data_IF_870348256597
#
_entry.id   IF_870348256597
#
_cell.length_a   1.000
_cell.length_b   1.000
_cell.length_c   1.000
_cell.angle_alpha   90.00
_cell.angle_beta   90.00
_cell.angle_gamma   90.00
#
_symmetry.space_group_name_H-M   'P 1'
#
loop_
_entity.id
_entity.type
_entity.pdbx_description
1 polymer ?
#
# COMPACT_ATOMS: atom_id res chain seq x y z
N UNK A 1 7.94 -6.38 -40.01
CA UNK A 1 6.56 -6.60 -39.69
C UNK A 1 6.17 -5.18 -39.05
N UNK A 2 4.52 -4.86 -39.12
CA UNK A 2 4.54 -3.09 -38.85
C UNK A 2 3.45 -3.80 -37.65
N UNK A 3 3.32 -3.29 -36.61
CA UNK A 3 2.70 -3.03 -35.51
C UNK A 3 1.58 -3.44 -35.61
N UNK A 4 0.73 -3.21 -36.80
CA UNK A 4 -0.37 -3.62 -37.34
C UNK A 4 -0.31 -5.83 -37.43
N UNK A 5 0.80 -5.89 -37.72
CA UNK A 5 0.64 -7.26 -38.48
C UNK A 5 0.89 -8.27 -37.11
N UNK A 6 2.02 -7.58 -36.07
CA UNK A 6 2.53 -8.37 -34.61
C UNK A 6 1.23 -8.44 -34.00
N UNK A 7 0.48 -7.43 -33.56
CA UNK A 7 -1.03 -6.97 -33.35
C UNK A 7 -1.75 -8.41 -33.50
N UNK A 8 -1.97 -8.16 -34.89
CA UNK A 8 -3.23 -9.32 -35.36
C UNK A 8 -2.89 -10.59 -35.10
N UNK A 9 -1.76 -10.95 -35.24
CA UNK A 9 -0.77 -12.51 -35.08
C UNK A 9 -1.24 -13.11 -33.56
N UNK A 10 -0.83 -12.10 -32.50
CA UNK A 10 -1.56 -12.46 -31.14
C UNK A 10 -2.82 -12.22 -30.90
N UNK A 11 -3.30 -11.30 -31.62
CA UNK A 11 -4.43 -11.67 -31.18
C UNK A 11 -5.74 -12.71 -31.63
N UNK A 12 -4.92 -13.16 -32.49
CA UNK A 12 -5.92 -14.21 -33.46
C UNK A 12 -5.56 -15.75 -32.67
N UNK A 13 -4.46 -15.81 -31.95
CA UNK A 13 -4.84 -16.61 -30.24
C UNK A 13 -5.20 -16.69 -29.59
N UNK A 14 -6.15 -15.37 -29.24
CA UNK A 14 -6.82 -15.40 -28.22
C UNK A 14 -7.78 -16.42 -27.84
N UNK A 15 -8.61 -16.53 -27.40
CA UNK A 15 -9.58 -17.04 -26.94
C UNK A 15 -11.23 -15.99 -26.85
N UNK A 16 -12.23 -16.64 -27.18
CA UNK A 16 -13.00 -15.52 -26.89
C UNK A 16 -13.51 -14.45 -26.17
N UNK A 17 -13.05 -14.86 -24.26
CA UNK A 17 -13.19 -14.18 -23.29
C UNK A 17 -11.82 -13.08 -23.83
N UNK A 18 -10.76 -13.44 -24.00
CA UNK A 18 -9.56 -12.77 -24.01
C UNK A 18 -9.65 -11.64 -25.26
N UNK A 19 -10.31 -11.82 -26.22
CA UNK A 19 -10.69 -10.71 -27.64
C UNK A 19 -11.28 -10.11 -26.94
N UNK A 20 -12.50 -10.59 -26.33
CA UNK A 20 -13.78 -9.34 -25.55
C UNK A 20 -12.98 -8.19 -24.89
N UNK A 21 -12.25 -8.79 -23.75
CA UNK A 21 -10.97 -7.76 -22.95
C UNK A 21 -10.14 -6.93 -24.01
N UNK A 22 -9.66 -7.40 -24.62
CA UNK A 22 -9.00 -6.59 -25.49
C UNK A 22 -9.65 -5.45 -26.51
N UNK A 23 -10.74 -5.77 -26.87
CA UNK A 23 -11.69 -5.46 -27.48
C UNK A 23 -12.85 -4.13 -26.80
N UNK A 24 -12.56 -4.00 -25.46
CA UNK A 24 -13.46 -3.09 -24.35
C UNK A 24 -12.46 -2.24 -24.52
N UNK A 25 -12.13 -1.24 -25.13
CA UNK A 25 -11.54 -0.14 -25.00
C UNK A 25 -11.90 1.07 -24.06
N UNK A 26 -13.25 1.25 -24.08
CA UNK A 26 -13.86 2.33 -23.01
C UNK A 26 -14.19 1.93 -21.77
N UNK A 27 -14.19 2.61 -20.36
CA UNK A 27 -14.83 2.63 -19.44
C UNK A 27 -13.93 0.70 -17.93
N UNK A 28 -14.52 0.95 -17.37
CA UNK A 28 -13.67 0.11 -16.51
C UNK A 28 -13.93 -1.60 -16.97
N UNK A 29 -12.95 -1.97 -16.41
CA UNK A 29 -12.98 -3.60 -16.94
C UNK A 29 -12.33 -4.49 -15.83
N UNK A 30 -12.77 -5.61 -15.67
CA UNK A 30 -12.12 -5.97 -14.50
C UNK A 30 -11.69 -7.97 -15.76
N UNK A 31 -10.51 -8.51 -15.39
CA UNK A 31 -10.66 -9.51 -15.74
C UNK A 31 -9.52 -10.47 -14.92
N UNK A 32 -11.17 -11.30 -14.50
CA UNK A 32 -10.43 -12.46 -13.43
C UNK A 32 -10.26 -13.64 -14.28
N UNK A 33 -8.96 -14.31 -14.07
CA UNK A 33 -8.39 -15.63 -14.64
C UNK A 33 -7.30 -15.91 -13.40
N UNK A 34 -7.17 -17.13 -13.35
CA UNK A 34 -5.92 -17.82 -12.79
C UNK A 34 -4.51 -17.63 -13.35
N UNK A 35 -3.69 -18.35 -12.63
CA UNK A 35 -2.31 -17.78 -13.12
C UNK A 35 -1.57 -18.79 -14.14
N UNK A 36 -0.97 -18.33 -14.76
CA UNK A 36 -0.81 -18.61 -16.68
C UNK A 36 -1.89 -18.16 -17.57
N UNK A 37 -3.04 -18.06 -17.32
CA UNK A 37 -3.84 -17.71 -18.16
C UNK A 37 -3.72 -16.56 -19.58
N UNK A 38 -2.63 -16.11 -19.29
CA UNK A 38 -1.82 -15.26 -20.52
C UNK A 38 -2.37 -13.32 -19.74
N UNK A 39 -3.04 -13.06 -18.88
CA UNK A 39 -3.28 -11.82 -18.18
C UNK A 39 -2.63 -10.68 -18.72
N UNK A 40 -1.20 -10.86 -18.90
CA UNK A 40 -0.02 -9.58 -19.25
C UNK A 40 0.00 -9.63 -20.74
N UNK A 41 -0.49 -10.72 -21.35
CA UNK A 41 -0.94 -10.74 -23.06
C UNK A 41 -1.96 -9.81 -23.60
N UNK A 42 -3.03 -10.13 -22.86
CA UNK A 42 -4.08 -9.70 -22.81
C UNK A 42 -4.28 -8.14 -22.59
N UNK A 43 -3.82 -7.57 -21.82
CA UNK A 43 -3.07 -6.32 -21.09
C UNK A 43 -2.49 -5.81 -22.09
N UNK A 44 -0.90 -6.16 -22.50
CA UNK A 44 -0.22 -5.59 -23.81
C UNK A 44 -1.35 -5.40 -24.86
N UNK A 45 -2.36 -6.25 -25.17
CA UNK A 45 -3.01 -6.15 -26.68
C UNK A 45 -3.71 -5.26 -26.61
N UNK A 46 -4.60 -4.89 -25.32
CA UNK A 46 -5.49 -4.22 -25.05
C UNK A 46 -4.60 -2.66 -25.45
N UNK A 47 -3.70 -2.52 -25.13
CA UNK A 47 -2.75 -0.85 -24.66
C UNK A 47 -2.25 -0.97 -26.52
N UNK A 48 -2.43 -1.93 -27.10
CA UNK A 48 -1.93 -1.24 -28.39
C UNK A 48 -3.31 -1.64 -29.09
N UNK A 49 -4.54 -2.18 -28.55
CA UNK A 49 -5.72 -1.72 -29.64
C UNK A 49 -6.76 -0.31 -29.07
N UNK A 50 -6.03 -0.15 -28.32
CA UNK A 50 -6.58 1.55 -27.51
C UNK A 50 -5.81 2.38 -28.40
N UNK A 51 -4.19 1.95 -28.66
CA UNK A 51 -3.43 3.24 -29.72
C UNK A 51 -4.16 3.13 -31.14
N UNK A 52 -4.35 2.02 -31.12
CA UNK A 52 -5.54 2.03 -32.71
C UNK A 52 -6.18 2.18 -33.39
N UNK A 53 -7.14 2.36 -32.48
CA UNK A 53 -8.71 3.10 -31.96
C UNK A 53 -8.85 4.18 -31.74
N UNK A 54 -8.01 4.68 -31.20
CA UNK A 54 -7.95 6.47 -30.23
C UNK A 54 -6.89 7.20 -30.73
N UNK A 55 -7.02 8.44 -30.57
CA UNK A 55 -5.82 9.35 -30.85
C UNK A 55 -4.84 9.39 -29.75
N UNK A 56 -4.83 8.22 -28.82
CA UNK A 56 -4.19 8.85 -27.37
C UNK A 56 -2.97 8.74 -28.20
N UNK A 57 -1.88 8.82 -27.31
CA UNK A 57 -0.24 8.70 -27.59
C UNK A 57 -0.21 7.62 -26.55
N UNK A 58 1.15 6.86 -27.07
CA UNK A 58 1.73 6.07 -25.67
C UNK A 58 1.95 6.55 -24.40
N UNK A 59 2.40 7.67 -24.40
CA UNK A 59 2.61 8.84 -23.06
C UNK A 59 1.49 8.55 -22.10
N UNK A 60 0.27 8.28 -22.86
CA UNK A 60 -1.28 8.60 -22.03
C UNK A 60 -1.51 7.36 -21.32
N UNK A 61 -0.59 6.04 -21.64
CA UNK A 61 -0.78 5.00 -20.76
C UNK A 61 -0.10 4.68 -19.79
N UNK A 62 -0.61 4.27 -18.78
CA UNK A 62 0.10 3.91 -17.63
C UNK A 62 -0.65 2.37 -17.26
N UNK A 63 0.69 1.33 -17.23
CA UNK A 63 0.78 0.39 -16.34
C UNK A 63 1.15 -0.35 -15.50
N UNK A 64 0.27 -0.04 -14.14
CA UNK A 64 1.02 -0.37 -12.73
C UNK A 64 1.07 -2.28 -12.75
N UNK A 65 1.86 -2.35 -12.76
CA UNK A 65 1.80 -4.22 -11.83
C UNK A 65 2.71 -3.65 -10.24
N UNK A 66 2.49 -4.82 -9.54
CA UNK A 66 2.87 -5.69 -8.31
C UNK A 66 4.65 -5.67 -8.06
N UNK A 67 4.94 -5.93 -8.89
CA UNK A 67 6.01 -6.54 -9.12
C UNK A 67 7.21 -5.88 -10.19
N UNK A 68 8.87 -5.99 -9.95
CA UNK A 68 10.03 -5.46 -10.82
C UNK A 68 9.57 -6.13 -11.67
N UNK A 69 9.82 -7.68 -11.65
CA UNK A 69 9.26 -8.73 -12.80
C UNK A 69 8.65 -8.55 -13.46
N UNK A 70 7.26 -8.45 -13.19
CA UNK A 70 5.90 -7.83 -13.38
C UNK A 70 6.17 -6.71 -14.80
N UNK A 71 7.11 -5.43 -14.40
CA UNK A 71 7.24 -4.28 -15.15
C UNK A 71 8.11 -5.18 -16.19
N UNK A 72 9.16 -5.91 -15.85
CA UNK A 72 9.80 -6.33 -17.30
C UNK A 72 9.37 -6.94 -18.39
N UNK A 73 8.02 -7.85 -17.84
CA UNK A 73 7.60 -8.67 -18.46
C UNK A 73 6.91 -7.87 -19.12
N UNK A 74 6.08 -6.82 -18.78
CA UNK A 74 5.33 -6.35 -19.66
C UNK A 74 5.65 -5.07 -20.48
N UNK A 75 6.97 -4.45 -20.16
CA UNK A 75 7.92 -3.70 -21.12
C UNK A 75 8.44 -4.45 -22.61
N UNK A 76 8.40 -5.90 -22.32
CA UNK A 76 9.03 -6.86 -23.00
C UNK A 76 7.71 -7.07 -23.38
N UNK A 77 6.71 -7.28 -23.63
CA UNK A 77 5.75 -7.57 -24.09
C UNK A 77 4.76 -6.34 -25.34
N UNK A 78 5.27 -5.42 -24.89
CA UNK A 78 5.23 -4.03 -25.34
C UNK A 78 5.59 -4.05 -26.87
N UNK A 79 6.92 -3.98 -26.44
CA UNK A 79 8.26 -3.63 -27.33
C UNK A 79 8.19 -5.10 -28.33
N UNK A 80 7.85 -6.27 -28.09
CA UNK A 80 7.02 -7.06 -28.78
C UNK A 80 6.05 -6.80 -29.85
N UNK A 81 5.01 -6.20 -29.09
CA UNK A 81 4.14 -5.35 -30.12
C UNK A 81 4.23 -4.03 -31.36
N UNK A 82 4.67 -3.40 -30.42
CA UNK A 82 4.21 -2.09 -30.34
C UNK A 82 6.23 -1.33 -31.20
N UNK A 83 7.33 -2.17 -30.91
CA UNK A 83 8.45 -1.86 -31.41
C UNK A 83 8.83 -0.59 -30.07
N UNK A 84 9.54 0.21 -30.64
CA UNK A 84 10.29 1.81 -29.87
C UNK A 84 8.86 2.65 -29.07
N UNK A 85 7.97 2.27 -30.18
CA UNK A 85 6.32 3.41 -29.37
C UNK A 85 6.39 3.03 -27.90
N UNK A 86 6.78 1.53 -27.71
CA UNK A 86 6.61 1.02 -25.59
C UNK A 86 7.32 1.84 -24.74
N UNK A 87 8.29 2.05 -25.52
CA UNK A 87 9.32 2.89 -24.28
C UNK A 87 8.48 4.35 -24.35
N UNK A 88 7.93 4.58 -24.81
CA UNK A 88 6.68 5.66 -23.83
C UNK A 88 5.70 5.28 -23.41
N UNK A 89 5.37 4.42 -23.26
CA UNK A 89 4.02 3.90 -22.11
C UNK A 89 4.75 3.76 -20.73
N UNK A 90 4.23 4.64 -19.93
CA UNK A 90 4.84 4.27 -18.43
C UNK A 90 4.54 2.75 -18.03
N UNK A 91 5.35 2.32 -17.34
CA UNK A 91 5.26 0.86 -16.71
C UNK A 91 5.82 1.11 -15.72
N UNK A 92 5.26 0.44 -14.63
CA UNK A 92 5.96 1.03 -12.99
C UNK A 92 5.36 0.00 -12.19
N UNK A 93 5.81 0.22 -10.78
CA UNK A 93 5.10 -0.65 -10.01
C UNK A 93 4.29 0.42 -8.83
N UNK A 94 3.10 0.38 -8.20
CA UNK A 94 2.60 1.08 -7.71
C UNK A 94 3.30 1.78 -6.41
N UNK A 95 4.34 1.03 -6.14
CA UNK A 95 5.22 1.74 -5.09
C UNK A 95 6.05 2.91 -5.92
N UNK A 96 6.77 2.61 -6.98
CA UNK A 96 7.52 3.25 -7.71
C UNK A 96 7.02 4.87 -8.27
N UNK A 97 5.08 4.63 -8.95
CA UNK A 97 4.21 5.48 -9.31
C UNK A 97 3.72 6.65 -8.20
N UNK A 98 3.59 5.65 -7.01
CA UNK A 98 3.55 6.90 -6.00
C UNK A 98 4.72 7.44 -5.35
N UNK A 99 5.88 6.91 -5.79
CA UNK A 99 7.07 7.90 -4.90
C UNK A 99 7.42 8.86 -6.03
N UNK A 100 7.00 8.72 -7.62
CA UNK A 100 7.26 9.41 -8.70
C UNK A 100 6.21 10.94 -8.44
N UNK A 101 5.16 10.91 -7.78
CA UNK A 101 3.73 11.45 -7.60
C UNK A 101 4.35 12.26 -6.73
N UNK A 102 5.41 12.06 -5.45
CA UNK A 102 5.46 12.42 -4.15
C UNK A 102 6.77 13.14 -4.40
N UNK A 103 7.42 13.32 -5.74
CA UNK A 103 8.63 13.64 -6.06
C UNK A 103 8.17 14.81 -6.95
N UNK A 104 7.56 14.63 -7.41
CA UNK A 104 6.71 15.34 -8.54
C UNK A 104 5.66 17.07 -7.88
N UNK A 105 5.04 16.48 -7.19
CA UNK A 105 4.54 17.30 -5.62
C UNK A 105 4.86 18.12 -5.22
N UNK A 106 6.80 17.62 -4.73
CA UNK A 106 7.54 18.58 -3.56
C UNK A 106 7.55 19.83 -4.36
N UNK A 107 7.24 20.73 -3.51
CA UNK A 107 7.16 22.34 -4.03
C UNK A 107 8.38 22.93 -4.08
N UNK A 108 8.73 23.29 -5.29
CA UNK A 108 10.43 23.88 -5.68
C UNK A 108 10.94 24.82 -4.64
N UNK A 109 12.52 24.21 -4.00
CA UNK A 109 12.49 24.75 -2.55
C UNK A 109 12.69 23.86 -1.67
N UNK A 110 11.79 22.57 -1.48
CA UNK A 110 12.01 22.11 -0.06
C UNK A 110 13.57 21.42 -0.65
N UNK A 111 13.94 20.78 -0.06
CA UNK A 111 15.30 20.42 -0.01
C UNK A 111 14.81 18.82 0.68
N UNK A 112 13.65 18.74 0.67
CA UNK A 112 13.39 17.25 0.80
C UNK A 112 13.94 15.83 0.20
N UNK A 113 15.12 15.93 0.45
CA UNK A 113 15.56 14.28 -0.37
C UNK A 113 14.79 13.38 0.73
N UNK A 114 13.64 13.52 0.40
CA UNK A 114 12.21 12.48 0.36
C UNK A 114 13.20 10.76 0.03
N UNK A 115 13.93 10.39 0.19
CA UNK A 115 14.62 8.83 0.53
C UNK A 115 13.63 7.94 0.82
N UNK A 116 13.49 6.53 0.81
CA UNK A 116 12.81 5.54 0.97
C UNK A 116 13.37 5.16 1.99
N UNK A 117 12.83 5.46 3.32
CA UNK A 117 13.92 4.53 4.84
C UNK A 117 13.55 3.47 4.49
N UNK A 118 15.03 2.75 4.91
CA UNK A 118 15.56 1.31 4.67
C UNK A 118 14.65 0.92 6.12
N UNK A 119 14.66 -0.38 6.78
CA UNK A 119 14.29 -0.96 7.97
C UNK A 119 14.97 -0.66 8.55
N UNK A 120 16.35 -0.79 8.89
CA UNK A 120 17.21 -0.03 10.02
C UNK A 120 16.93 0.90 10.12
N UNK A 121 17.03 1.97 8.60
CA UNK A 121 16.76 3.46 9.36
C UNK A 121 15.66 4.30 10.30
N UNK A 122 14.50 2.92 9.69
CA UNK A 122 12.89 3.32 10.34
C UNK A 122 13.37 3.18 11.84
N UNK A 123 13.56 2.07 12.30
CA UNK A 123 14.05 1.31 13.67
C UNK A 123 14.97 2.44 14.34
N UNK A 124 16.23 2.84 14.14
CA UNK A 124 16.79 4.08 14.56
C UNK A 124 16.06 4.98 15.04
N UNK A 125 15.48 5.57 13.86
CA UNK A 125 14.01 6.24 14.38
C UNK A 125 13.06 6.42 15.11
N UNK A 126 12.74 4.94 15.64
CA UNK A 126 11.96 5.10 16.41
C UNK A 126 12.85 4.92 17.64
N UNK A 127 13.82 4.03 17.42
CA UNK A 127 14.67 4.29 18.78
C UNK A 127 15.16 5.61 19.25
N UNK A 128 15.60 7.00 18.33
CA UNK A 128 15.58 7.90 18.86
C UNK A 128 14.26 8.76 19.38
N UNK A 129 13.43 9.08 18.84
CA UNK A 129 12.18 9.30 19.27
C UNK A 129 11.72 8.66 20.62
N UNK A 130 11.65 6.97 20.84
CA UNK A 130 11.71 6.47 22.75
C UNK A 130 12.90 6.87 23.21
N UNK A 131 13.97 7.91 23.23
CA UNK A 131 14.83 7.91 23.98
C UNK A 131 14.81 9.40 24.62
N UNK A 132 13.89 10.11 23.73
CA UNK A 132 13.45 11.36 24.19
C UNK A 132 12.17 11.77 24.93
N UNK A 133 12.25 12.17 26.41
CA UNK A 133 11.28 11.94 27.55
C UNK A 133 9.90 13.05 26.82
N UNK A 134 10.52 14.36 26.00
CA UNK A 134 9.26 14.80 25.10
C UNK A 134 8.71 14.60 24.02
N UNK A 135 8.82 13.38 23.00
CA UNK A 135 8.59 13.17 22.19
C UNK A 135 8.01 11.54 22.57
N UNK A 136 8.64 11.01 23.62
CA UNK A 136 8.04 9.23 24.40
C UNK A 136 6.85 9.01 25.08
N UNK A 137 6.62 10.46 25.69
CA UNK A 137 5.58 10.59 26.44
C UNK A 137 5.31 9.55 27.81
N UNK A 138 4.78 8.49 27.96
CA UNK A 138 4.51 7.30 28.76
C UNK A 138 5.10 6.44 28.63
N UNK A 139 5.88 6.32 27.63
CA UNK A 139 6.36 5.35 26.83
C UNK A 139 8.06 5.70 26.96
N UNK A 140 8.11 6.64 27.84
CA UNK A 140 10.12 7.20 27.78
C UNK A 140 10.91 6.10 29.25
N UNK A 141 9.43 5.34 29.77
CA UNK A 141 9.67 4.84 31.32
C UNK A 141 9.55 3.08 30.92
N UNK A 142 9.28 2.94 29.49
CA UNK A 142 9.33 1.36 28.85
C UNK A 142 11.05 1.45 28.55
N UNK A 143 12.02 1.14 29.83
CA UNK A 143 13.26 0.85 29.58
C UNK A 143 13.77 -0.19 28.29
N UNK A 144 15.15 0.65 27.27
CA UNK A 144 15.15 0.64 26.41
C UNK A 144 14.64 -0.70 25.05
N UNK A 145 13.52 -0.04 24.22
CA UNK A 145 13.00 -1.00 23.99
C UNK A 145 13.77 -2.70 23.13
N UNK A 146 13.45 -3.61 24.03
CA UNK A 146 13.89 -4.95 23.22
C UNK A 146 13.11 -4.80 21.68
N UNK A 147 14.21 -5.58 21.07
CA UNK A 147 13.97 -5.10 19.42
C UNK A 147 12.45 -5.56 19.12
N UNK A 148 11.91 -6.48 20.06
CA UNK A 148 10.22 -7.04 19.94
C UNK A 148 9.56 -6.08 20.19
N UNK A 149 9.57 -4.98 20.97
CA UNK A 149 8.46 -3.88 21.05
C UNK A 149 9.26 -2.65 19.72
N UNK A 150 10.01 -2.77 19.54
CA UNK A 150 10.69 -1.54 18.46
C UNK A 150 9.70 -2.12 16.79
N UNK A 151 9.70 -3.67 17.04
CA UNK A 151 9.05 -4.45 16.07
C UNK A 151 7.30 -3.83 16.34
N UNK A 152 6.81 -4.40 17.13
CA UNK A 152 5.52 -3.91 17.63
C UNK A 152 4.97 -2.51 17.17
N UNK A 153 5.61 -2.10 17.44
CA UNK A 153 5.40 -0.08 17.25
C UNK A 153 5.16 -0.16 15.45
N UNK A 154 6.46 -0.40 14.99
CA UNK A 154 6.44 -0.11 13.62
C UNK A 154 5.13 -1.18 12.73
N UNK A 155 5.11 -1.68 13.37
CA UNK A 155 3.81 -3.15 13.02
C UNK A 155 2.20 -2.12 13.52
N UNK A 156 2.07 -1.53 14.17
CA UNK A 156 1.04 -0.80 14.66
C UNK A 156 0.89 0.98 13.37
N UNK A 157 2.48 1.79 13.87
CA UNK A 157 2.20 2.85 12.67
C UNK A 157 2.27 2.15 11.53
N UNK A 158 2.70 1.07 10.66
CA UNK A 158 2.03 0.18 9.31
C UNK A 158 0.80 0.06 9.09
N UNK A 159 0.31 -0.56 10.06
CA UNK A 159 -1.57 -0.56 10.06
C UNK A 159 -2.25 0.54 10.22
N UNK A 160 -1.63 1.60 10.94
CA UNK A 160 -2.60 2.94 10.96
C UNK A 160 -2.23 3.35 9.50
N UNK A 161 -1.40 3.88 9.12
CA UNK A 161 -0.93 3.92 7.61
C UNK A 161 -1.58 3.63 6.45
N UNK A 162 -1.61 2.51 6.60
CA UNK A 162 -2.66 1.33 6.04
C UNK A 162 -4.09 1.37 5.49
N UNK A 163 -4.48 1.87 7.06
CA UNK A 163 -6.02 1.57 6.88
C UNK A 163 -5.98 3.48 7.16
N UNK A 164 -5.84 4.28 6.88
CA UNK A 164 -5.71 5.67 6.96
C UNK A 164 -6.07 6.14 8.44
N UNK A 165 -5.74 5.76 9.25
CA UNK A 165 -5.89 6.38 10.89
C UNK A 165 -5.39 7.57 10.87
N UNK A 166 -6.26 8.47 11.24
CA UNK A 166 -5.66 9.86 11.78
C UNK A 166 -5.40 9.97 13.08
N UNK A 167 -4.38 11.47 13.25
CA UNK A 167 -4.32 11.26 14.75
C UNK A 167 -5.68 11.70 15.75
N UNK A 168 -6.79 12.52 15.08
CA UNK A 168 -7.99 12.51 15.36
C UNK A 168 -8.90 10.78 15.91
N UNK A 169 -8.71 10.26 14.86
CA UNK A 169 -9.26 8.73 15.29
C UNK A 169 -8.88 8.32 16.16
N UNK A 170 -7.63 8.33 16.81
CA UNK A 170 -6.88 7.99 17.84
C UNK A 170 -7.25 8.23 18.57
N UNK A 171 -7.35 9.68 19.18
CA UNK A 171 -7.76 10.53 20.04
C UNK A 171 -9.26 10.05 20.37
N UNK A 172 -10.03 10.63 19.68
CA UNK A 172 -11.34 9.91 19.63
C UNK A 172 -11.36 8.61 20.12
N UNK A 173 -11.07 7.19 19.78
CA UNK A 173 -11.34 6.08 19.92
C UNK A 173 -10.75 6.22 21.59
N UNK A 174 -9.54 6.90 22.19
CA UNK A 174 -8.82 6.77 23.64
C UNK A 174 -9.79 7.67 24.65
N UNK A 175 -10.36 8.31 23.86
CA UNK A 175 -11.20 9.47 24.99
C UNK A 175 -12.56 8.34 24.94
N UNK A 176 -13.02 7.64 24.42
CA UNK A 176 -14.02 6.86 24.26
C UNK A 176 -13.90 5.88 25.04
N UNK A 177 -12.58 5.26 25.30
CA UNK A 177 -11.77 4.15 26.14
C UNK A 177 -11.77 4.09 27.24
N UNK A 178 -11.38 5.50 27.35
CA UNK A 178 -11.30 6.06 28.89
C UNK A 178 -12.56 6.45 29.53
N UNK A 179 -13.27 6.93 28.79
CA UNK A 179 -15.11 7.22 29.35
C UNK A 179 -15.77 6.06 29.89
N UNK A 180 -14.70 4.90 29.02
CA UNK A 180 -16.04 3.51 29.62
C UNK A 180 -14.99 2.71 30.82
N UNK A 181 -13.77 3.26 31.13
CA UNK A 181 -13.33 2.95 32.15
C UNK A 181 -13.00 4.05 33.78
N UNK A 182 -13.40 5.38 33.38
CA UNK A 182 -13.44 6.13 34.69
C UNK A 182 -14.68 5.92 35.52
N UNK A 183 -15.52 5.32 35.12
CA UNK A 183 -16.64 4.67 36.41
C UNK A 183 -16.15 3.98 37.22
N UNK A 184 -14.94 3.02 36.68
CA UNK A 184 -14.14 2.40 37.80
C UNK A 184 -12.87 2.48 38.80
N UNK A 185 -12.50 4.05 38.10
CA UNK A 185 -11.55 4.67 38.86
C UNK A 185 -11.97 4.58 40.43
N UNK A 186 -12.81 4.38 41.41
CA UNK A 186 -13.19 4.52 42.47
C UNK A 186 -13.03 2.94 43.40
N UNK A 187 -13.16 2.15 42.42
CA UNK A 187 -13.37 0.77 43.43
C UNK A 187 -12.19 0.13 42.63
N UNK A 188 -10.90 0.33 42.48
CA UNK A 188 -9.43 -0.55 41.96
C UNK A 188 -8.60 -0.67 43.57
N UNK A 189 -9.31 -1.55 44.68
CA UNK A 189 -8.45 -1.68 45.77
C UNK A 189 -7.73 -3.42 45.13
N UNK A 190 -7.02 -3.40 45.00
CA UNK A 190 -6.30 -4.71 44.68
C UNK A 190 -6.36 -5.33 45.84
N UNK A 191 -7.07 -6.08 46.58
CA UNK A 191 -7.25 -7.23 47.73
C UNK A 191 -5.68 -8.32 47.64
N UNK A 192 -5.23 -8.17 48.72
CA UNK A 192 -4.28 -9.03 49.02
C UNK A 192 -4.65 -10.43 47.87
N UNK A 193 -3.54 -10.84 46.60
CA UNK A 193 -3.99 -12.44 46.41
C UNK A 193 -4.85 -11.48 45.02
N UNK A 194 -4.81 -10.71 44.44
CA UNK A 194 -5.60 -10.08 43.01
C UNK A 194 -6.65 -9.26 42.75
N UNK A 195 -6.98 -8.91 41.63
CA UNK A 195 -8.40 -8.12 41.29
C UNK A 195 -9.31 -8.66 41.88
N UNK A 196 -10.24 -7.50 42.56
CA UNK A 196 -11.28 -7.78 43.28
C UNK A 196 -12.37 -8.43 41.99
N UNK A 197 -13.88 -8.43 42.02
CA UNK A 197 -14.73 -8.54 41.38
C UNK A 197 -15.48 -7.74 40.31
N UNK A 198 -14.89 -6.09 40.30
CA UNK A 198 -14.64 -4.49 39.59
C UNK A 198 -13.77 -5.15 38.52
N UNK A 199 -12.19 -5.31 39.42
CA UNK A 199 -11.13 -5.00 38.84
C UNK A 199 -10.93 -6.70 37.62
N UNK A 200 -12.03 -7.36 38.06
CA UNK A 200 -11.91 -8.76 36.36
C UNK A 200 -12.88 -8.07 35.75
N UNK A 201 -14.19 -7.58 35.77
CA UNK A 201 -15.14 -6.97 34.73
C UNK A 201 -14.28 -5.86 33.76
N UNK A 202 -13.29 -5.35 34.58
CA UNK A 202 -12.34 -4.05 33.68
C UNK A 202 -12.02 -4.95 32.80
N UNK A 203 -10.75 -5.98 33.21
CA UNK A 203 -9.92 -6.85 32.72
C UNK A 203 -10.27 -7.31 31.06
N UNK A 204 -11.64 -7.87 31.64
CA UNK A 204 -12.64 -8.78 30.62
C UNK A 204 -12.96 -7.48 29.58
N UNK A 205 -13.08 -5.79 29.74
CA UNK A 205 -13.40 -5.33 28.72
C UNK A 205 -12.41 -4.69 28.22
N UNK A 206 -11.21 -4.53 28.84
CA UNK A 206 -10.21 -4.09 28.40
C UNK A 206 -10.09 -4.82 27.40
N UNK A 207 -9.85 -6.54 27.31
CA UNK A 207 -9.38 -7.69 26.84
C UNK A 207 -10.41 -7.59 25.65
N UNK A 208 -11.45 -6.91 25.72
CA UNK A 208 -12.87 -6.84 24.38
C UNK A 208 -12.75 -5.96 23.91
N UNK A 209 -11.92 -4.76 23.89
CA UNK A 209 -11.27 -3.57 23.45
C UNK A 209 -10.31 -3.99 22.78
N UNK A 210 -9.41 -5.38 22.77
CA UNK A 210 -8.34 -5.75 21.85
C UNK A 210 -7.99 -6.69 21.14
N UNK A 211 -9.56 -7.24 20.64
CA UNK A 211 -9.61 -7.92 19.43
C UNK A 211 -10.18 -7.04 18.73
#
# INVERSE_FOLDING_TARGET
MSINQKFQSEYQKLNTNQKLAVDTINGPLILLSGAGAGKTTVVALRCCNILQKTDMKPSNILCLTFSNAGVDSMKKKLKALMGEAADLVKVSTFHSFAHDIIIENNAPGTKNNTSILTPGQRFMILEKLLANPKTAGTFYDIKPASAKKLHSLHSIFSLFKKECITNEDIISYTNQCLESILPYEEGYLLKKGGLNAEGKQLAKKIEDFSK
#
